data_IF_656845287601
#
_entry.id   IF_656845287601
#
_cell.length_a   1.000
_cell.length_b   1.000
_cell.length_c   1.000
_cell.angle_alpha   90.00
_cell.angle_beta   90.00
_cell.angle_gamma   90.00
#
_symmetry.space_group_name_H-M   'P 1'
#
loop_
_entity.id
_entity.type
_entity.pdbx_description
1 polymer ?
#
# COMPACT_ATOMS: atom_id res chain seq x y z
N UNK A 1 -38.95 89.32 -30.42
CA UNK A 1 -37.41 88.48 -31.09
C UNK A 1 -37.51 87.45 -29.92
N UNK A 2 -38.06 86.32 -30.79
CA UNK A 2 -38.05 85.40 -29.92
C UNK A 2 -37.31 84.42 -30.68
N UNK A 3 -36.04 83.59 -30.12
CA UNK A 3 -34.69 82.82 -29.76
C UNK A 3 -35.10 81.79 -29.65
N UNK A 4 -34.91 80.58 -30.76
CA UNK A 4 -35.20 79.41 -31.04
C UNK A 4 -34.50 78.63 -30.62
N UNK A 5 -33.85 78.03 -29.43
CA UNK A 5 -32.94 76.90 -29.17
C UNK A 5 -33.16 75.42 -29.61
N UNK A 6 -32.76 74.85 -30.61
CA UNK A 6 -32.65 73.37 -31.02
C UNK A 6 -32.06 73.12 -30.14
N UNK A 7 -32.04 71.87 -29.47
CA UNK A 7 -31.60 71.06 -28.97
C UNK A 7 -31.27 69.52 -29.95
N UNK A 8 -30.00 69.16 -30.16
CA UNK A 8 -29.48 67.86 -30.93
C UNK A 8 -29.18 66.90 -29.84
N UNK A 9 -30.56 66.00 -29.72
CA UNK A 9 -30.12 64.72 -29.22
C UNK A 9 -28.77 64.02 -29.91
N UNK A 10 -27.79 63.70 -29.58
CA UNK A 10 -26.48 62.65 -29.80
C UNK A 10 -26.94 61.11 -28.81
N UNK A 11 -27.18 60.29 -30.00
CA UNK A 11 -27.61 58.83 -29.57
C UNK A 11 -26.34 58.11 -29.60
N UNK A 12 -25.56 57.91 -28.03
CA UNK A 12 -25.02 56.82 -28.03
C UNK A 12 -25.20 55.34 -28.08
N UNK A 13 -24.77 54.95 -28.85
CA UNK A 13 -24.69 53.21 -29.32
C UNK A 13 -23.98 52.77 -28.38
N UNK A 14 -24.22 52.45 -27.65
CA UNK A 14 -23.60 51.35 -26.71
C UNK A 14 -23.08 49.89 -26.74
N UNK A 15 -22.63 49.18 -27.70
CA UNK A 15 -22.08 48.34 -28.02
C UNK A 15 -21.84 46.98 -27.03
N UNK A 16 -23.31 46.13 -26.87
CA UNK A 16 -22.51 45.12 -25.25
C UNK A 16 -22.00 43.98 -26.46
N UNK A 17 -20.64 44.03 -26.23
CA UNK A 17 -19.81 42.68 -26.44
C UNK A 17 -20.36 41.73 -25.80
N UNK A 18 -21.05 40.58 -26.37
CA UNK A 18 -21.45 39.69 -25.26
C UNK A 18 -20.18 38.34 -25.39
N UNK A 19 -19.52 38.15 -24.02
CA UNK A 19 -18.46 37.45 -23.74
C UNK A 19 -19.66 35.88 -23.52
N UNK A 20 -19.08 35.21 -24.78
CA UNK A 20 -19.62 33.76 -24.51
C UNK A 20 -18.78 32.94 -23.73
N UNK A 21 -19.98 32.37 -22.59
CA UNK A 21 -18.30 31.28 -21.59
C UNK A 21 -17.84 30.41 -22.62
N UNK A 22 -16.29 30.39 -22.43
CA UNK A 22 -15.49 28.96 -22.95
C UNK A 22 -16.04 27.85 -22.63
N UNK A 23 -16.75 26.90 -23.49
CA UNK A 23 -16.71 25.58 -23.05
C UNK A 23 -15.65 25.08 -22.19
N UNK A 24 -15.85 24.48 -21.26
CA UNK A 24 -14.30 24.08 -20.81
C UNK A 24 -14.51 22.52 -21.51
N UNK A 25 -13.05 22.64 -22.13
CA UNK A 25 -11.76 21.52 -22.72
C UNK A 25 -12.34 20.35 -21.68
N UNK A 26 -12.66 18.98 -22.37
CA UNK A 26 -12.46 17.88 -21.45
C UNK A 26 -11.05 17.67 -21.01
N UNK A 27 -10.99 17.10 -19.83
CA UNK A 27 -9.02 17.04 -19.31
C UNK A 27 -9.23 15.86 -19.83
N UNK A 28 -7.80 15.26 -21.08
CA UNK A 28 -7.98 13.98 -21.16
C UNK A 28 -8.08 12.91 -20.11
N UNK A 29 -8.34 12.05 -20.16
CA UNK A 29 -8.78 10.99 -19.06
C UNK A 29 -6.96 10.68 -19.27
N UNK A 30 -6.55 10.01 -18.17
CA UNK A 30 -5.15 9.56 -17.90
C UNK A 30 -5.41 8.20 -18.58
N UNK A 31 -3.88 7.68 -19.29
CA UNK A 31 -3.86 6.24 -20.28
C UNK A 31 -4.48 5.64 -19.28
N UNK A 32 -5.44 4.73 -20.13
CA UNK A 32 -6.20 3.78 -18.89
C UNK A 32 -4.81 2.29 -19.48
N UNK A 33 -3.85 2.24 -18.19
CA UNK A 33 -3.00 1.16 -18.11
C UNK A 33 -3.34 -0.38 -18.22
N UNK A 34 -3.13 -0.87 -18.97
CA UNK A 34 -3.40 -1.89 -19.53
C UNK A 34 -3.58 -2.85 -18.03
N UNK A 35 -4.06 -3.70 -17.54
CA UNK A 35 -4.22 -4.38 -16.38
C UNK A 35 -3.18 -5.65 -16.74
N UNK A 36 -2.50 -5.74 -15.56
CA UNK A 36 -1.32 -7.46 -15.81
C UNK A 36 -2.54 -8.34 -15.55
N UNK A 37 -1.86 -9.34 -15.86
CA UNK A 37 -2.78 -10.84 -15.73
C UNK A 37 -2.15 -12.03 -15.29
N UNK A 38 -0.57 -11.72 -15.20
CA UNK A 38 0.12 -12.93 -14.57
C UNK A 38 1.45 -11.55 -14.13
N UNK A 39 2.24 -12.43 -13.30
CA UNK A 39 3.37 -12.12 -12.94
C UNK A 39 4.37 -12.14 -13.51
N UNK A 40 4.55 -12.86 -14.48
CA UNK A 40 5.60 -12.72 -15.66
C UNK A 40 5.58 -11.80 -16.75
N UNK A 41 4.23 -10.76 -16.68
CA UNK A 41 3.72 -10.08 -17.15
C UNK A 41 4.34 -8.78 -16.97
N UNK A 42 5.04 -8.75 -15.86
CA UNK A 42 5.55 -7.44 -15.13
C UNK A 42 7.03 -8.04 -14.84
N UNK A 43 7.35 -6.20 -15.27
CA UNK A 43 8.98 -6.09 -15.24
C UNK A 43 9.38 -5.08 -13.91
N UNK A 44 9.55 -5.36 -12.89
CA UNK A 44 9.53 -4.84 -11.12
C UNK A 44 10.13 -3.15 -12.01
N UNK A 45 9.24 -2.22 -11.61
CA UNK A 45 9.60 -0.72 -12.00
C UNK A 45 10.22 -0.21 -10.84
N UNK A 46 11.32 0.55 -10.07
CA UNK A 46 11.32 0.97 -9.08
C UNK A 46 11.76 3.09 -9.11
N UNK A 47 11.54 3.60 -7.76
CA UNK A 47 11.48 4.67 -7.85
C UNK A 47 11.93 5.57 -6.31
N UNK A 48 12.90 6.32 -6.60
CA UNK A 48 12.79 6.96 -5.11
C UNK A 48 11.99 8.40 -4.82
N UNK A 49 11.13 8.00 -3.65
CA UNK A 49 10.53 9.15 -3.00
C UNK A 49 11.04 9.69 -1.89
N UNK A 50 11.75 10.92 -1.41
CA UNK A 50 12.07 11.65 -0.69
C UNK A 50 13.44 10.35 0.09
N UNK A 51 14.26 9.99 -0.20
CA UNK A 51 15.37 9.11 0.02
C UNK A 51 15.08 7.74 0.01
N UNK A 52 14.14 7.37 -0.28
CA UNK A 52 12.87 5.70 0.02
C UNK A 52 13.07 5.33 -1.38
N UNK A 53 13.31 4.15 -1.25
CA UNK A 53 13.16 3.50 -2.78
C UNK A 53 12.15 2.62 -2.55
N UNK A 54 10.51 2.94 -3.52
CA UNK A 54 9.64 2.11 -3.96
C UNK A 54 9.03 1.78 -5.15
N UNK A 55 8.62 0.23 -4.86
CA UNK A 55 8.37 -0.18 -6.13
C UNK A 55 6.97 0.16 -6.52
N UNK A 56 7.02 -0.17 -7.70
CA UNK A 56 5.55 0.08 -8.64
C UNK A 56 4.56 -1.08 -8.62
N UNK A 57 3.08 -1.31 -8.05
CA UNK A 57 2.39 -1.96 -8.44
C UNK A 57 1.36 -1.61 -9.33
N UNK A 58 1.38 -2.42 -10.45
CA UNK A 58 0.28 -2.11 -11.54
C UNK A 58 -1.08 -2.30 -11.38
N UNK A 59 -1.50 -1.76 -12.05
CA UNK A 59 -3.22 -2.56 -12.21
C UNK A 59 -3.52 -3.63 -12.50
N UNK A 60 -4.30 -4.20 -11.92
CA UNK A 60 -4.71 -5.67 -12.15
C UNK A 60 -5.76 -5.91 -11.34
N UNK A 61 -6.60 -7.00 -11.57
CA UNK A 61 -6.61 -8.42 -10.46
C UNK A 61 -6.14 -9.97 -10.13
N UNK A 62 -6.28 -10.15 -8.85
CA UNK A 62 -6.28 -11.12 -7.98
C UNK A 62 -7.03 -11.72 -7.14
N UNK A 63 -6.77 -12.89 -6.83
CA UNK A 63 -7.41 -13.87 -5.81
C UNK A 63 -6.91 -13.62 -4.63
N UNK A 64 -7.62 -13.21 -3.54
CA UNK A 64 -7.38 -12.60 -1.85
C UNK A 64 -7.84 -13.50 -1.33
N UNK A 65 -6.72 -14.12 -0.28
CA UNK A 65 -7.07 -15.12 0.26
C UNK A 65 -6.99 -16.07 0.00
N UNK A 66 -7.36 -17.56 0.37
CA UNK A 66 -6.41 -18.90 0.63
C UNK A 66 -7.48 -20.13 1.12
N UNK A 67 -8.38 -20.62 -0.02
CA UNK A 67 -9.29 -21.36 1.07
C UNK A 67 -8.52 -23.01 1.37
N UNK A 68 -7.36 -23.16 1.34
CA UNK A 68 -6.60 -24.52 2.09
C UNK A 68 -5.78 -23.38 3.07
N UNK A 69 -6.10 -22.46 3.59
CA UNK A 69 -5.36 -21.30 4.75
C UNK A 69 -6.36 -21.78 5.52
N UNK A 70 -6.04 -21.09 6.73
CA UNK A 70 -6.75 -20.82 8.01
C UNK A 70 -7.89 -20.05 7.69
N UNK A 71 -9.00 -20.16 8.52
CA UNK A 71 -10.44 -20.08 8.67
C UNK A 71 -10.97 -18.41 8.40
N UNK A 72 -9.99 -17.86 8.60
CA UNK A 72 -10.02 -16.05 8.88
C UNK A 72 -9.15 -15.39 7.42
N UNK A 73 -9.25 -16.84 6.30
CA UNK A 73 -8.06 -16.54 5.27
C UNK A 73 -9.08 -16.70 3.79
N UNK A 74 -10.58 -16.62 4.49
CA UNK A 74 -11.61 -17.84 3.80
C UNK A 74 -12.72 -16.52 3.74
N UNK A 75 -13.68 -16.47 2.64
CA UNK A 75 -13.45 -17.15 1.01
C UNK A 75 -12.57 -16.60 0.23
N UNK A 76 -12.13 -17.23 -0.65
CA UNK A 76 -11.19 -16.67 -1.68
C UNK A 76 -11.38 -15.79 -2.98
N UNK A 77 -11.68 -14.33 -3.06
CA UNK A 77 -12.58 -14.10 -3.66
C UNK A 77 -11.46 -12.73 -4.49
N UNK A 78 -12.13 -12.25 -5.52
CA UNK A 78 -11.18 -11.23 -6.21
C UNK A 78 -11.36 -9.78 -6.11
N UNK A 79 -10.34 -9.70 -6.09
CA UNK A 79 -10.10 -7.89 -5.77
C UNK A 79 -9.57 -7.46 -6.97
N UNK A 80 -9.72 -5.91 -7.60
CA UNK A 80 -9.00 -5.13 -8.80
C UNK A 80 -8.58 -3.82 -8.27
N UNK A 81 -7.47 -3.36 -8.60
CA UNK A 81 -7.49 -2.23 -9.22
C UNK A 81 -7.43 -1.94 -10.08
N UNK A 82 -7.84 -0.52 -10.18
CA UNK A 82 -8.22 0.20 -11.14
C UNK A 82 -6.72 1.16 -11.73
N UNK A 83 -5.71 1.65 -10.11
CA UNK A 83 -4.89 2.44 -10.58
C UNK A 83 -3.68 1.45 -10.48
N UNK A 84 -2.47 2.10 -10.62
CA UNK A 84 -0.92 1.51 -9.85
C UNK A 84 -1.08 2.26 -8.75
N UNK A 85 -0.02 1.84 -7.50
CA UNK A 85 0.25 2.35 -6.48
C UNK A 85 1.54 2.24 -6.17
N UNK A 86 2.24 2.92 -5.33
CA UNK A 86 3.81 2.66 -5.18
C UNK A 86 3.77 1.80 -3.51
N UNK A 87 4.74 1.20 -3.46
CA UNK A 87 4.91 0.26 -2.14
C UNK A 87 6.45 0.56 -1.39
N UNK A 88 6.49 0.81 -0.33
CA UNK A 88 7.83 0.56 0.06
C UNK A 88 8.41 -0.61 -0.65
N UNK A 89 9.97 -0.57 -0.82
CA UNK A 89 10.50 -1.84 -1.31
C UNK A 89 11.03 -2.57 -0.10
N UNK A 90 11.03 -2.14 0.49
CA UNK A 90 11.78 -3.06 1.78
C UNK A 90 10.41 -2.72 3.27
N UNK A 91 10.61 -3.38 4.22
CA UNK A 91 9.99 -2.86 5.62
C UNK A 91 10.76 -1.04 5.91
N UNK A 92 10.41 -0.38 6.89
CA UNK A 92 10.61 0.87 7.01
C UNK A 92 12.10 0.43 8.09
N UNK A 93 12.84 0.75 8.09
CA UNK A 93 14.59 0.49 8.86
C UNK A 93 14.27 1.39 9.79
N UNK A 94 15.23 1.26 10.96
CA UNK A 94 15.37 1.92 12.32
C UNK A 94 15.87 3.11 11.67
N UNK A 95 17.40 2.95 10.95
CA UNK A 95 18.17 4.55 10.06
C UNK A 95 16.63 5.30 9.50
N UNK A 96 15.63 5.03 8.81
CA UNK A 96 14.65 5.91 8.35
C UNK A 96 14.11 6.29 9.59
N UNK A 97 13.57 5.28 10.51
CA UNK A 97 12.75 5.53 11.37
C UNK A 97 13.32 6.81 12.55
N UNK A 98 14.77 7.03 12.63
CA UNK A 98 15.43 7.83 13.40
C UNK A 98 15.36 7.19 15.15
N UNK A 99 15.17 5.70 15.39
CA UNK A 99 15.22 5.37 16.31
C UNK A 99 14.89 3.78 16.76
N UNK A 100 15.34 3.23 17.30
CA UNK A 100 15.42 1.38 17.30
C UNK A 100 14.37 0.67 17.57
N UNK A 101 14.10 -0.23 17.46
CA UNK A 101 13.12 -1.39 17.95
C UNK A 101 13.65 -2.24 19.07
N UNK A 102 13.45 -3.50 19.48
CA UNK A 102 14.16 -4.15 19.87
C UNK A 102 15.38 -4.77 19.40
N UNK A 103 15.31 -4.91 18.16
CA UNK A 103 16.78 -5.68 17.44
C UNK A 103 17.34 -4.45 16.84
N UNK A 104 18.58 -3.98 17.48
CA UNK A 104 19.56 -2.75 16.95
C UNK A 104 20.54 -3.08 15.20
N UNK A 105 20.37 -2.16 14.61
CA UNK A 105 21.28 -2.27 13.46
C UNK A 105 20.27 -1.22 12.57
N UNK A 106 20.72 -0.58 11.72
CA UNK A 106 20.35 0.52 11.02
C UNK A 106 19.76 -0.07 10.08
N UNK A 107 20.44 -0.93 9.22
CA UNK A 107 19.07 -1.46 7.97
C UNK A 107 17.95 -2.49 8.54
N UNK A 108 18.76 -2.97 10.11
CA UNK A 108 17.24 -3.53 10.31
C UNK A 108 15.94 -3.16 10.27
N UNK A 109 14.68 -3.49 10.32
CA UNK A 109 13.33 -3.64 10.15
C UNK A 109 13.10 -2.80 11.86
N UNK A 110 12.00 -1.70 11.66
CA UNK A 110 11.72 -0.84 12.96
C UNK A 110 10.32 -1.49 13.00
N UNK A 111 10.30 -2.09 14.54
CA UNK A 111 9.28 -3.05 14.61
C UNK A 111 9.07 -2.96 16.59
N UNK A 112 8.51 -3.34 17.05
CA UNK A 112 7.84 -2.96 18.36
C UNK A 112 7.12 -1.23 18.54
N UNK A 113 6.20 -1.11 17.46
CA UNK A 113 5.26 0.54 17.26
C UNK A 113 4.48 0.20 17.04
N UNK A 114 3.47 1.00 17.61
CA UNK A 114 2.07 0.71 17.75
C UNK A 114 1.24 1.55 16.38
N UNK A 115 0.62 0.44 15.88
CA UNK A 115 -0.31 1.35 14.68
C UNK A 115 -0.47 2.76 14.22
N UNK A 116 -0.44 3.71 15.32
CA UNK A 116 -0.86 4.82 14.87
C UNK A 116 0.56 5.67 14.98
N UNK A 117 1.62 5.02 15.47
CA UNK A 117 2.69 5.48 15.00
C UNK A 117 3.83 5.41 14.20
N UNK A 118 3.49 3.84 12.90
CA UNK A 118 3.59 3.36 12.12
C UNK A 118 2.87 4.34 11.01
N UNK A 119 1.08 4.54 11.02
CA UNK A 119 0.66 5.07 10.19
C UNK A 119 1.00 6.67 9.81
N UNK A 120 1.37 7.47 11.18
CA UNK A 120 1.33 8.47 11.26
C UNK A 120 2.92 8.93 10.88
N UNK A 121 4.20 7.91 10.64
CA UNK A 121 5.50 7.87 10.06
C UNK A 121 5.27 7.91 8.64
N UNK A 122 4.03 6.68 8.28
CA UNK A 122 3.95 6.97 6.34
C UNK A 122 3.24 8.42 6.37
N UNK A 123 2.17 8.92 7.04
CA UNK A 123 1.26 10.29 7.11
C UNK A 123 2.87 11.54 6.82
N UNK A 124 3.55 11.39 7.34
CA UNK A 124 4.97 12.59 7.72
C UNK A 124 5.54 12.26 6.11
N UNK A 125 5.69 11.19 5.74
CA UNK A 125 6.02 11.07 4.45
C UNK A 125 5.89 11.29 3.26
N UNK A 126 4.46 11.77 3.18
CA UNK A 126 3.70 12.25 1.95
C UNK A 126 3.06 10.70 1.47
N UNK A 127 3.13 9.66 2.29
CA UNK A 127 2.35 8.32 2.11
C UNK A 127 1.95 7.51 3.01
N UNK A 128 0.78 6.24 2.80
CA UNK A 128 0.44 5.63 3.95
C UNK A 128 0.17 4.33 4.27
N UNK A 129 0.06 3.43 5.52
CA UNK A 129 0.03 2.32 5.21
C UNK A 129 -0.80 1.88 4.29
N UNK A 130 -0.15 0.64 3.59
CA UNK A 130 -0.71 -0.12 2.36
C UNK A 130 -2.24 -0.86 3.04
N UNK A 131 -3.31 -0.91 2.17
CA UNK A 131 -4.05 -1.66 2.73
C UNK A 131 -3.89 -3.07 2.39
N UNK A 132 -5.02 -4.01 3.44
CA UNK A 132 -4.66 -5.80 3.40
C UNK A 132 -4.45 -6.02 1.96
N UNK A 133 -5.71 -5.60 0.88
CA UNK A 133 -5.47 -5.66 -0.15
C UNK A 133 -4.49 -5.63 -1.23
N UNK A 134 -4.02 -4.60 -0.49
CA UNK A 134 -2.73 -3.96 -1.69
C UNK A 134 -1.51 -4.75 -1.09
N UNK A 135 -1.40 -4.97 0.30
CA UNK A 135 0.49 -5.32 0.97
C UNK A 135 0.09 -7.19 -0.14
N UNK A 136 -1.22 -7.95 -0.09
CA UNK A 136 -1.14 -9.20 -0.55
C UNK A 136 -1.23 -9.29 -2.08
N UNK A 137 -1.85 -8.42 -2.30
CA UNK A 137 -1.42 -7.94 -4.43
C UNK A 137 0.08 -7.98 -4.48
N UNK A 138 0.92 -6.66 -3.59
CA UNK A 138 2.12 -6.60 -3.73
C UNK A 138 2.93 -7.70 -4.00
N UNK A 139 2.22 -8.94 -2.65
CA UNK A 139 3.05 -9.94 -1.99
C UNK A 139 2.95 -11.25 -3.31
N UNK A 140 1.75 -11.30 -3.92
CA UNK A 140 1.53 -12.54 -4.46
C UNK A 140 0.99 -12.25 -5.78
N UNK A 141 0.80 -11.32 -6.20
CA UNK A 141 0.66 -10.92 -7.76
C UNK A 141 -0.59 -11.25 -8.47
N UNK A 142 -0.96 -10.75 -9.77
CA UNK A 142 -2.29 -11.91 -10.55
C UNK A 142 -1.89 -13.37 -10.30
N UNK A 143 -1.37 -14.21 -9.97
CA UNK A 143 -1.33 -15.35 -10.21
C UNK A 143 -1.33 -16.12 -8.76
N UNK A 144 -1.57 -14.88 -7.62
CA UNK A 144 -2.21 -15.32 -6.70
C UNK A 144 -1.40 -16.59 -5.96
N UNK A 145 -0.21 -16.32 -6.16
CA UNK A 145 1.06 -17.53 -5.48
C UNK A 145 1.08 -17.53 -4.28
N UNK A 146 1.34 -18.58 -3.46
CA UNK A 146 1.26 -18.67 -1.72
C UNK A 146 2.25 -17.75 -1.16
N UNK A 147 3.42 -17.71 -1.57
CA UNK A 147 4.38 -17.03 -1.20
C UNK A 147 5.07 -16.04 -2.45
N UNK A 148 5.55 -14.96 -1.66
CA UNK A 148 6.03 -14.05 -3.13
C UNK A 148 6.95 -14.79 -4.08
N UNK A 149 7.60 -15.78 -3.86
CA UNK A 149 8.57 -16.46 -5.53
C UNK A 149 7.72 -18.11 -5.95
N UNK A 150 6.89 -18.12 -5.47
CA UNK A 150 6.34 -19.25 -5.81
C UNK A 150 4.87 -19.91 -4.56
N UNK A 151 4.93 -21.35 -4.84
CA UNK A 151 3.81 -22.50 -4.49
C UNK A 151 5.17 -22.74 -3.36
N UNK A 152 5.75 -22.97 -3.26
CA UNK A 152 6.87 -23.81 -2.61
C UNK A 152 7.57 -23.34 -1.12
N UNK A 153 7.44 -23.42 -0.20
CA UNK A 153 8.22 -23.15 0.94
C UNK A 153 9.35 -23.74 0.54
N UNK A 154 10.47 -22.18 0.73
CA UNK A 154 11.67 -22.61 0.53
C UNK A 154 12.54 -21.46 1.93
N UNK A 155 12.67 -22.15 2.90
CA UNK A 155 13.33 -21.96 4.13
C UNK A 155 14.64 -20.59 3.71
N UNK A 156 15.38 -21.08 2.57
CA UNK A 156 16.54 -20.17 2.29
C UNK A 156 15.73 -18.51 1.47
N UNK A 157 14.29 -18.42 1.14
CA UNK A 157 13.90 -17.16 1.26
C UNK A 157 13.30 -16.52 1.57
N UNK A 158 13.37 -16.70 3.04
CA UNK A 158 12.44 -15.67 3.90
C UNK A 158 13.67 -15.89 5.32
N UNK A 159 13.60 -14.48 6.00
CA UNK A 159 13.87 -14.78 7.47
C UNK A 159 13.09 -15.48 8.83
N UNK A 160 13.38 -16.17 9.62
CA UNK A 160 12.91 -17.00 10.44
C UNK A 160 12.99 -17.04 11.43
N UNK A 161 12.78 -18.13 12.91
CA UNK A 161 13.43 -17.78 13.55
C UNK A 161 14.54 -19.43 13.75
N UNK A 162 14.22 -20.27 12.65
CA UNK A 162 15.02 -21.17 12.87
C UNK A 162 16.36 -20.34 12.30
N UNK A 163 16.48 -19.72 11.38
CA UNK A 163 17.42 -19.11 10.46
C UNK A 163 18.32 -18.25 11.16
N UNK A 164 18.11 -17.42 11.75
CA UNK A 164 18.11 -16.05 12.58
C UNK A 164 18.04 -15.59 13.78
N UNK A 165 18.45 -16.70 14.81
CA UNK A 165 18.47 -16.71 15.77
C UNK A 165 17.27 -16.24 17.03
N UNK A 166 16.08 -16.09 16.10
CA UNK A 166 14.80 -15.43 16.91
C UNK A 166 15.07 -14.02 16.73
N UNK A 167 15.61 -13.58 15.54
CA UNK A 167 15.96 -12.05 15.70
C UNK A 167 15.42 -11.50 13.84
N UNK A 168 15.63 -10.48 14.15
CA UNK A 168 15.35 -9.79 12.53
C UNK A 168 16.30 -9.53 12.04
N UNK A 169 16.64 -9.70 10.89
CA UNK A 169 17.53 -9.26 9.56
C UNK A 169 17.67 -8.40 8.95
N UNK A 170 18.91 -7.51 8.44
CA UNK A 170 18.94 -6.17 7.49
C UNK A 170 17.61 -6.94 6.35
N UNK A 171 17.00 -5.69 6.17
CA UNK A 171 15.97 -5.72 4.96
C UNK A 171 16.28 -5.88 3.56
N UNK A 172 15.98 -7.08 2.77
CA UNK A 172 16.40 -7.34 1.78
C UNK A 172 17.22 -8.53 1.38
N UNK A 173 17.97 -9.10 3.06
CA UNK A 173 18.61 -10.22 3.42
C UNK A 173 18.71 -11.63 2.46
N UNK A 174 17.38 -11.66 1.61
CA UNK A 174 16.94 -12.57 1.53
C UNK A 174 16.50 -12.56 -0.25
N UNK A 175 17.64 -12.63 -0.94
CA UNK A 175 17.44 -11.63 -2.44
C UNK A 175 15.97 -12.35 -3.22
N UNK A 176 16.53 -14.25 -2.55
CA UNK A 176 15.69 -15.06 -3.87
C UNK A 176 14.11 -14.93 -3.54
N UNK A 177 13.46 -14.21 -2.35
CA UNK A 177 12.58 -13.82 -1.70
C UNK A 177 11.77 -12.78 -2.34
N UNK A 178 11.95 -12.02 -3.12
CA UNK A 178 11.23 -10.89 -3.78
C UNK A 178 10.41 -11.23 -4.91
N UNK A 179 9.26 -9.98 -4.28
CA UNK A 179 8.11 -10.79 -4.88
C UNK A 179 8.22 -10.19 -6.01
N UNK A 180 6.93 -10.58 -7.25
CA UNK A 180 6.58 -9.87 -8.82
C UNK A 180 6.93 -8.24 -9.15
N UNK A 181 6.77 -7.77 -8.07
CA UNK A 181 7.10 -6.16 -8.52
C UNK A 181 8.06 -5.99 -7.48
N UNK A 182 9.10 -6.87 -7.31
CA UNK A 182 10.52 -6.16 -6.24
C UNK A 182 10.51 -5.93 -5.16
N UNK A 183 9.55 -6.18 -4.05
CA UNK A 183 9.23 -5.73 -2.83
C UNK A 183 9.79 -7.20 -2.09
N UNK A 184 10.48 -6.95 -0.86
CA UNK A 184 11.38 -7.56 -0.30
C UNK A 184 10.83 -8.07 1.04
N UNK A 185 11.36 -9.42 1.64
CA UNK A 185 10.48 -9.80 2.80
C UNK A 185 9.00 -9.60 3.20
N UNK A 186 8.54 -9.93 1.68
CA UNK A 186 7.10 -9.89 2.12
C UNK A 186 6.39 -11.26 2.49
N UNK A 187 7.40 -11.97 3.10
CA UNK A 187 7.51 -13.29 3.49
C UNK A 187 8.73 -13.28 4.63
N UNK A 188 8.43 -13.49 6.16
CA UNK A 188 9.70 -13.29 7.22
C UNK A 188 9.73 -12.10 7.79
N UNK A 189 11.17 -12.12 8.14
CA UNK A 189 11.77 -11.05 8.83
C UNK A 189 10.32 -10.34 9.84
N UNK A 190 9.62 -9.12 9.65
CA UNK A 190 8.45 -8.75 10.67
C UNK A 190 7.21 -8.97 10.05
N UNK A 191 6.29 -9.06 10.81
CA UNK A 191 5.30 -8.77 10.50
C UNK A 191 4.83 -7.29 10.51
N UNK A 192 3.78 -6.68 9.96
CA UNK A 192 3.99 -5.27 8.91
C UNK A 192 2.36 -5.22 9.00
N UNK A 193 2.43 -3.96 10.16
CA UNK A 193 0.70 -3.11 10.36
C UNK A 193 0.42 -2.60 8.78
N UNK A 194 -1.21 -2.78 8.53
CA UNK A 194 -1.60 -2.72 7.24
C UNK A 194 -2.86 -1.25 7.81
N UNK A 195 -2.92 -0.72 6.85
CA UNK A 195 -4.13 0.38 7.17
C UNK A 195 -5.47 -0.42 7.73
N UNK A 196 -6.09 -1.62 7.23
CA UNK A 196 -6.91 -2.04 7.45
C UNK A 196 -7.59 -2.29 8.67
N UNK A 197 -8.93 -2.14 9.46
CA UNK A 197 -9.77 -2.94 10.26
C UNK A 197 -9.68 -4.11 10.17
N UNK A 198 -9.64 -5.49 11.14
CA UNK A 198 -9.77 -6.59 10.77
C UNK A 198 -11.23 -6.97 10.92
N UNK A 199 -11.93 -7.37 9.75
CA UNK A 199 -13.00 -8.15 9.20
C UNK A 199 -12.85 -9.28 8.54
N UNK A 200 -14.08 -9.79 8.79
CA UNK A 200 -14.10 -11.18 8.17
C UNK A 200 -13.85 -10.87 6.76
N UNK A 201 -13.39 -12.10 5.83
CA UNK A 201 -13.76 -11.87 4.08
C UNK A 201 -15.05 -12.21 4.13
N UNK A 202 -15.78 -11.49 2.71
CA UNK A 202 -14.95 -11.59 1.44
C UNK A 202 -14.24 -9.43 2.11
N UNK A 203 -13.51 -9.16 1.69
CA UNK A 203 -12.73 -7.78 1.49
C UNK A 203 -13.70 -6.69 1.11
N UNK A 204 -14.15 -5.99 1.60
CA UNK A 204 -14.64 -4.93 0.90
C UNK A 204 -14.19 -3.50 1.56
N UNK A 205 -13.29 -2.78 0.65
CA UNK A 205 -13.08 -1.53 0.75
C UNK A 205 -13.98 -0.50 1.14
N UNK A 206 -15.61 -0.61 0.96
CA UNK A 206 -16.39 0.49 1.47
C UNK A 206 -16.91 0.27 2.56
N UNK A 207 -16.81 -0.96 3.48
CA UNK A 207 -17.80 -0.96 4.46
C UNK A 207 -16.85 -0.66 6.22
N UNK A 208 -16.26 0.34 5.94
CA UNK A 208 -15.63 1.47 6.61
C UNK A 208 -14.00 0.36 6.92
N UNK A 209 -13.66 -0.93 6.85
CA UNK A 209 -12.64 -1.40 7.01
C UNK A 209 -11.23 -0.03 7.11
N UNK A 210 -11.53 0.27 6.03
CA UNK A 210 -10.54 1.62 5.68
C UNK A 210 -10.57 2.63 6.50
N UNK A 211 -11.24 2.61 7.21
CA UNK A 211 -11.02 3.72 7.95
C UNK A 211 -10.10 4.42 9.28
N UNK A 212 -8.93 5.47 8.39
CA UNK A 212 -7.56 5.65 8.97
C UNK A 212 -7.66 6.24 10.69
N UNK A 213 -9.01 6.93 10.95
CA UNK A 213 -9.34 7.42 11.98
C UNK A 213 -9.74 6.82 13.23
N UNK A 214 -10.32 5.92 12.95
CA UNK A 214 -10.90 4.71 13.82
C UNK A 214 -8.81 4.26 14.80
N UNK A 215 -8.97 4.53 16.36
CA UNK A 215 -8.01 4.24 16.14
C UNK A 215 -8.26 3.29 17.71
N UNK A 216 -9.40 2.64 17.55
CA UNK A 216 -9.62 1.75 18.72
C UNK A 216 -10.05 -0.19 18.13
N UNK A 217 -10.69 -0.15 17.35
CA UNK A 217 -10.82 -1.34 16.26
C UNK A 217 -9.13 -2.17 15.91
N UNK A 218 -9.44 -3.30 15.87
CA UNK A 218 -7.96 -4.39 15.86
C UNK A 218 -7.91 -4.07 14.14
N UNK A 219 -6.79 -4.08 14.17
CA UNK A 219 -5.62 -3.72 12.64
C UNK A 219 -5.21 -4.97 12.29
N UNK A 220 -5.36 -5.07 11.24
CA UNK A 220 -4.52 -6.46 10.39
C UNK A 220 -3.07 -6.22 10.35
N UNK A 221 -2.29 -7.04 10.34
CA UNK A 221 -0.87 -7.33 10.17
C UNK A 221 -0.68 -8.52 9.42
N UNK A 222 -0.03 -8.55 8.16
CA UNK A 222 0.03 -9.75 7.36
C UNK A 222 2.04 -9.75 7.66
N UNK A 223 2.39 -10.64 6.47
CA UNK A 223 3.49 -11.28 6.52
C UNK A 223 3.76 -12.27 7.93
N UNK A 224 5.52 -12.19 8.23
CA UNK A 224 5.83 -12.48 9.38
C UNK A 224 5.89 -13.82 10.07
N UNK A 225 7.12 -14.44 10.02
CA UNK A 225 7.30 -15.54 11.24
C UNK A 225 8.26 -15.44 11.70
N UNK A 226 7.60 -15.28 13.01
CA UNK A 226 8.86 -15.66 14.23
C UNK A 226 9.17 -16.79 14.83
N UNK A 227 8.14 -17.67 14.79
CA UNK A 227 7.76 -19.04 15.47
C UNK A 227 6.99 -20.33 14.65
N UNK A 228 6.55 -19.73 13.89
CA UNK A 228 5.68 -21.02 12.87
C UNK A 228 5.82 -20.82 11.63
N UNK A 229 6.69 -21.88 10.89
CA UNK A 229 6.80 -21.66 9.47
C UNK A 229 5.71 -22.60 8.57
N UNK A 230 4.97 -23.72 9.42
CA UNK A 230 3.99 -23.86 8.49
C UNK A 230 2.57 -23.17 8.52
N UNK A 231 2.36 -21.99 9.24
CA UNK A 231 0.97 -21.38 9.17
C UNK A 231 0.97 -20.26 9.30
N UNK A 232 2.32 -19.45 8.96
CA UNK A 232 2.44 -17.84 8.81
C UNK A 232 3.11 -17.33 7.53
N UNK A 233 4.22 -18.03 6.94
CA UNK A 233 4.65 -17.86 5.66
C UNK A 233 3.95 -17.83 4.38
N UNK A 234 2.82 -17.99 4.35
CA UNK A 234 2.18 -17.80 3.16
C UNK A 234 1.54 -16.06 3.37
N UNK A 235 1.45 -15.68 2.30
CA UNK A 235 1.27 -14.13 1.85
C UNK A 235 -0.21 -13.80 1.96
N UNK A 236 -0.78 -15.05 2.18
CA UNK A 236 -2.46 -14.90 2.21
C UNK A 236 -2.66 -14.44 4.04
N UNK A 237 -1.47 -15.38 4.43
CA UNK A 237 -2.26 -15.31 6.26
C UNK A 237 -2.25 -14.05 6.92
N UNK A 238 -3.62 -13.85 7.34
CA UNK A 238 -3.71 -12.61 8.31
C UNK A 238 -3.87 -13.08 9.69
N UNK A 239 -3.61 -11.44 10.91
CA UNK A 239 -3.32 -11.66 12.45
C UNK A 239 -4.02 -10.13 12.27
N UNK A 240 -4.29 -10.03 13.77
CA UNK A 240 -4.90 -8.85 13.76
C UNK A 240 -4.06 -8.30 15.72
N UNK A 241 -4.56 -6.96 15.90
CA UNK A 241 -4.05 -6.98 17.33
C UNK A 241 -5.36 -5.77 17.55
N UNK A 242 -5.15 -4.96 18.97
CA UNK A 242 -5.43 -3.66 19.54
C UNK A 242 -4.14 -2.63 18.86
N UNK A 243 -4.94 -1.77 17.80
CA UNK A 243 -3.93 -0.64 17.80
C UNK A 243 -2.71 0.34 18.85
N UNK A 244 -3.35 -0.27 20.10
CA UNK A 244 -2.42 0.18 21.24
C UNK A 244 -1.72 -0.97 21.72
N UNK A 245 -1.30 -2.49 20.38
CA UNK A 245 -0.99 -3.21 20.94
C UNK A 245 0.64 -2.90 20.98
N UNK A 246 2.02 -2.93 20.94
CA UNK A 246 3.27 -3.31 20.78
C UNK A 246 4.02 -4.82 21.00
N UNK A 247 4.15 -5.24 19.36
CA UNK A 247 4.64 -6.30 19.43
C UNK A 247 5.91 -6.50 18.79
N UNK A 248 7.31 -7.21 19.51
CA UNK A 248 8.54 -7.50 19.14
C UNK A 248 8.58 -7.49 17.83
N UNK A 249 7.61 -8.21 16.52
CA UNK A 249 7.75 -8.77 15.73
C UNK A 249 7.10 -8.25 14.64
N UNK A 250 6.25 -6.74 14.96
CA UNK A 250 5.28 -5.82 14.10
C UNK A 250 5.93 -4.49 13.68
N UNK A 251 6.59 -4.25 12.44
CA UNK A 251 6.87 -3.25 11.87
C UNK A 251 5.88 -2.94 11.15
N UNK A 252 6.59 -2.61 9.82
CA UNK A 252 5.43 -1.62 8.59
C UNK A 252 6.34 -1.42 7.68
N UNK A 253 5.73 -1.47 6.12
CA UNK A 253 6.17 -0.68 5.26
C UNK A 253 5.00 0.56 4.79
N UNK A 254 5.24 1.69 3.89
CA UNK A 254 4.02 2.89 3.53
C UNK A 254 4.06 2.04 2.06
N UNK A 255 2.90 2.96 1.58
CA UNK A 255 2.11 2.91 0.27
C UNK A 255 1.96 4.15 0.12
N UNK A 256 1.86 4.92 -1.89
CA UNK A 256 1.76 5.94 -2.38
C UNK A 256 0.50 5.89 -3.35
N UNK A 257 -0.57 6.24 -3.48
CA UNK A 257 -0.63 6.55 -4.80
C UNK A 257 -0.34 6.89 -6.28
N UNK A 258 -0.34 6.64 -7.12
CA UNK A 258 0.62 6.96 -8.52
C UNK A 258 0.29 7.92 -8.58
#
# INVERSE_FOLDING_TARGET
>A
MKMIIKWICLSTLVLVAACSPATPTPTPLPPTTTPVISNSDWTPVSQEFDGVEMVQVPAGCFTMGNEKGRRNERPEHQICFDAPYWIDRYEVTNAQYGDTGNFPGEQRPRENLLWTEARDFCVKRGARLPTEAEWEYAARGPDSLLYPWGDELVGDFLVFDQNNNNETADVGSKPDGVSWVGAYDMSGNVFEWVSTIYKPYPYDATDGREDMNDTTSQRVFRSGIHNYVDYGAGSAARFWAAPDSRDWFVGFRCAKSS
#
